data_IF_778625202211
#
_entry.id   IF_778625202211
#
_cell.length_a   1.000
_cell.length_b   1.000
_cell.length_c   1.000
_cell.angle_alpha   90.00
_cell.angle_beta   90.00
_cell.angle_gamma   90.00
#
_symmetry.space_group_name_H-M   'P 1'
#
loop_
_entity.id
_entity.type
_entity.pdbx_description
1 polymer ?
#
# COMPACT_ATOMS: atom_id res chain seq x y z
N UNK A 1 14.59 16.97 -2.28
CA UNK A 1 15.41 15.50 -2.80
C UNK A 1 16.22 16.85 -3.63
N UNK A 2 15.75 17.38 -3.92
CA UNK A 2 16.83 19.03 -4.76
C UNK A 2 17.91 19.51 -3.39
N UNK A 3 17.41 19.62 -2.37
CA UNK A 3 17.87 20.61 -2.15
C UNK A 3 18.64 19.69 -0.79
N UNK A 4 18.94 18.48 -0.94
CA UNK A 4 19.81 17.30 -0.05
C UNK A 4 20.39 17.12 -1.43
N UNK A 5 20.19 17.41 -2.72
CA UNK A 5 21.32 16.90 -3.74
C UNK A 5 22.30 17.86 -3.74
N UNK A 6 22.12 19.00 -3.95
CA UNK A 6 22.87 20.52 -3.47
C UNK A 6 23.39 20.53 -2.70
N UNK A 7 23.12 19.99 -1.25
CA UNK A 7 23.57 20.47 0.20
C UNK A 7 24.56 19.27 0.93
N UNK A 8 24.52 18.18 0.55
CA UNK A 8 24.84 17.48 1.22
C UNK A 8 25.93 16.78 1.47
N UNK A 9 26.83 17.06 0.58
CA UNK A 9 28.11 17.51 0.04
C UNK A 9 28.59 18.41 1.67
N UNK A 10 28.21 19.20 2.00
CA UNK A 10 28.54 20.39 3.21
C UNK A 10 28.65 19.47 4.10
N UNK A 11 27.73 18.37 4.57
CA UNK A 11 27.33 17.86 5.46
C UNK A 11 28.40 16.03 5.56
N UNK A 12 29.09 16.32 4.63
CA UNK A 12 29.69 14.99 4.35
C UNK A 12 29.57 13.65 3.76
N UNK A 13 28.32 14.06 3.26
CA UNK A 13 27.29 12.91 2.03
C UNK A 13 27.93 13.06 0.81
N UNK A 14 27.46 12.37 0.06
CA UNK A 14 27.66 11.85 -1.59
C UNK A 14 26.93 12.64 -2.53
N UNK A 15 26.69 13.08 -2.87
CA UNK A 15 25.25 13.56 -3.67
C UNK A 15 25.53 12.97 -4.72
N UNK A 16 26.27 12.07 -5.29
CA UNK A 16 25.98 11.07 -6.58
C UNK A 16 25.40 9.86 -5.83
N UNK A 17 25.33 9.11 -4.80
CA UNK A 17 24.99 8.66 -3.90
C UNK A 17 23.77 8.75 -3.09
N UNK A 18 22.57 9.14 -3.80
CA UNK A 18 21.31 9.15 -2.92
C UNK A 18 20.23 7.95 -3.29
N UNK A 19 20.06 7.27 -1.60
CA UNK A 19 19.27 6.30 -2.02
C UNK A 19 18.00 6.95 -1.45
N UNK A 20 16.95 6.76 -1.87
CA UNK A 20 15.50 7.07 -1.28
C UNK A 20 14.63 5.67 -1.29
N UNK A 21 14.00 5.78 0.22
CA UNK A 21 13.15 4.96 0.77
C UNK A 21 12.13 5.46 1.66
N UNK A 22 11.38 4.43 1.67
CA UNK A 22 10.11 4.67 2.00
C UNK A 22 9.12 3.39 2.18
N UNK A 23 8.29 4.04 3.41
CA UNK A 23 7.43 2.39 3.84
C UNK A 23 5.70 3.17 4.01
N UNK A 24 4.77 1.80 3.14
CA UNK A 24 3.50 1.96 3.12
C UNK A 24 3.42 2.85 2.15
N UNK A 25 2.40 4.23 2.27
CA UNK A 25 2.36 5.14 1.84
C UNK A 25 3.85 5.94 1.59
N UNK A 26 4.46 6.02 2.19
CA UNK A 26 6.12 6.24 1.92
C UNK A 26 6.54 5.10 0.53
N UNK A 27 6.48 4.79 0.73
CA UNK A 27 6.79 3.17 -0.39
C UNK A 27 6.17 3.55 -1.78
N UNK A 28 4.81 3.66 -1.79
CA UNK A 28 4.11 4.10 -2.84
C UNK A 28 4.63 5.78 -3.43
N UNK A 29 5.35 6.90 -2.30
CA UNK A 29 5.66 7.99 -2.77
C UNK A 29 6.60 7.97 -3.74
N UNK A 30 7.94 6.31 -3.11
CA UNK A 30 9.12 6.55 -3.33
C UNK A 30 8.96 5.92 -5.50
N UNK A 31 7.82 5.19 -5.32
CA UNK A 31 7.34 4.27 -6.53
C UNK A 31 7.00 5.73 -7.40
N UNK A 32 6.29 6.34 -6.58
CA UNK A 32 5.36 7.84 -7.46
C UNK A 32 7.24 8.37 -8.32
N UNK A 33 7.99 8.49 -7.21
CA UNK A 33 9.13 9.29 -7.60
C UNK A 33 9.96 8.68 -8.68
N UNK A 34 9.81 7.06 -9.37
CA UNK A 34 10.61 6.41 -10.02
C UNK A 34 9.86 6.26 -11.23
N UNK A 35 8.34 6.90 -11.42
CA UNK A 35 7.98 7.10 -12.84
C UNK A 35 7.81 8.26 -13.10
N UNK A 36 8.04 9.04 -12.29
CA UNK A 36 8.28 10.96 -12.63
C UNK A 36 9.34 11.63 -12.99
N UNK A 37 9.81 11.94 -14.67
CA UNK A 37 10.63 12.14 -14.52
C UNK A 37 11.34 13.43 -13.98
N UNK A 38 10.68 14.51 -13.35
CA UNK A 38 11.10 15.55 -12.64
C UNK A 38 11.88 15.20 -11.47
N UNK A 39 11.52 14.00 -10.95
CA UNK A 39 12.25 13.29 -9.44
C UNK A 39 13.70 12.61 -9.91
N UNK A 40 13.70 12.45 -11.40
CA UNK A 40 14.79 11.88 -11.92
C UNK A 40 16.45 12.31 -11.42
N UNK A 41 16.72 13.64 -11.86
CA UNK A 41 17.91 13.78 -11.58
C UNK A 41 18.23 13.88 -9.86
N UNK A 42 17.62 13.28 -8.69
CA UNK A 42 17.34 13.54 -7.54
C UNK A 42 17.71 12.47 -6.41
N UNK A 43 17.78 11.62 -7.21
CA UNK A 43 17.86 10.02 -5.87
C UNK A 43 19.04 9.24 -7.57
N UNK A 44 19.53 8.02 -7.26
CA UNK A 44 20.02 7.37 -7.63
C UNK A 44 19.90 5.89 -7.24
N UNK A 45 18.92 5.71 -6.39
CA UNK A 45 18.65 3.99 -5.78
C UNK A 45 17.25 4.53 -5.33
N UNK A 46 16.75 3.30 -5.06
CA UNK A 46 15.54 3.19 -4.41
C UNK A 46 14.87 2.00 -3.47
N UNK A 47 14.60 2.08 -2.53
CA UNK A 47 13.74 1.14 -1.67
C UNK A 47 12.32 1.56 -1.41
N UNK A 48 11.41 0.00 -2.04
CA UNK A 48 9.98 -0.05 -1.38
C UNK A 48 9.04 -0.76 -1.01
N UNK A 49 9.16 -0.59 0.48
CA UNK A 49 8.81 -1.41 1.44
C UNK A 49 7.06 -1.24 1.12
N UNK A 50 6.59 -1.90 1.00
CA UNK A 50 4.99 -2.30 1.19
C UNK A 50 3.87 -1.30 0.80
N UNK A 51 4.76 -0.95 -0.20
CA UNK A 51 3.73 0.32 -0.90
C UNK A 51 4.31 0.67 -2.26
N UNK A 52 3.61 0.73 -3.74
CA UNK A 52 4.22 0.51 -4.96
C UNK A 52 3.37 1.90 -5.77
N UNK A 53 3.51 2.66 -6.06
CA UNK A 53 2.17 3.35 -6.45
C UNK A 53 1.14 3.35 -7.62
N UNK A 54 1.28 1.65 -7.78
CA UNK A 54 0.24 0.76 -8.81
C UNK A 54 -0.93 0.30 -7.98
N UNK A 55 -0.71 0.27 -6.37
CA UNK A 55 -1.53 0.02 -5.41
C UNK A 55 -2.90 0.63 -5.33
N UNK A 56 -3.91 -0.24 -5.30
CA UNK A 56 -5.18 0.24 -5.45
C UNK A 56 -5.64 1.56 -4.79
N UNK A 57 -4.85 1.73 -3.35
CA UNK A 57 -5.12 2.64 -2.18
C UNK A 57 -3.81 4.03 -3.10
N UNK A 58 -3.09 3.75 -3.63
CA UNK A 58 -1.75 4.46 -3.65
C UNK A 58 -2.29 5.70 -4.63
N UNK A 59 -3.49 5.73 -5.87
CA UNK A 59 -3.58 7.01 -6.95
C UNK A 59 -4.62 6.93 -6.91
N UNK A 60 -5.56 7.74 -6.94
CA UNK A 60 -6.50 7.99 -7.61
C UNK A 60 -6.97 9.13 -8.99
N UNK A 61 -7.86 9.16 -9.75
CA UNK A 61 -8.35 9.72 -10.70
C UNK A 61 -8.48 11.37 -10.48
N UNK A 62 -8.31 11.73 -11.18
CA UNK A 62 -8.84 13.58 -11.06
C UNK A 62 -10.36 13.88 -10.64
N UNK A 63 -11.00 12.81 -11.26
CA UNK A 63 -12.26 12.35 -11.25
C UNK A 63 -12.94 11.75 -9.51
N UNK A 64 -12.19 10.78 -9.20
CA UNK A 64 -12.60 10.51 -8.08
C UNK A 64 -12.14 11.23 -6.93
N UNK A 65 -10.91 11.92 -7.33
CA UNK A 65 -10.49 13.26 -6.04
C UNK A 65 -11.70 14.74 -5.94
N UNK A 66 -12.15 15.01 -7.46
CA UNK A 66 -13.25 15.50 -7.48
C UNK A 66 -14.17 15.43 -6.48
N UNK A 67 -14.95 14.21 -6.83
CA UNK A 67 -15.77 13.89 -6.06
C UNK A 67 -15.97 13.17 -4.29
N UNK A 68 -14.47 12.49 -4.35
CA UNK A 68 -14.06 12.85 -2.98
C UNK A 68 -14.31 14.60 -1.84
N UNK A 69 -13.64 14.89 -3.06
CA UNK A 69 -13.73 16.65 -2.57
C UNK A 69 -14.96 17.38 -2.43
N UNK A 70 -15.92 16.97 -2.73
CA UNK A 70 -17.43 17.28 -2.83
C UNK A 70 -18.18 16.88 -1.79
N UNK A 71 -18.10 15.24 -1.17
CA UNK A 71 -18.55 14.81 -0.32
C UNK A 71 -17.75 15.36 1.18
N UNK A 72 -16.23 15.75 0.99
CA UNK A 72 -15.94 16.92 2.06
C UNK A 72 -16.54 17.81 2.29
N UNK A 73 -16.29 18.88 1.49
CA UNK A 73 -17.44 19.88 1.40
C UNK A 73 -18.97 20.02 2.32
N UNK A 74 -19.28 19.59 1.50
CA UNK A 74 -20.80 18.82 2.45
C UNK A 74 -20.68 18.70 3.72
N UNK A 75 -19.72 17.66 4.16
CA UNK A 75 -19.49 17.41 5.50
C UNK A 75 -18.91 18.67 6.24
N UNK A 76 -18.40 19.19 5.74
CA UNK A 76 -18.16 20.99 6.79
C UNK A 76 -19.16 22.06 6.18
N UNK A 77 -20.05 22.06 5.77
CA UNK A 77 -20.83 22.94 5.36
C UNK A 77 -20.26 23.84 4.50
N UNK A 78 -19.01 23.58 3.90
CA UNK A 78 -18.20 24.77 2.61
C UNK A 78 -19.34 24.28 1.03
N UNK A 79 -19.68 23.52 0.80
CA UNK A 79 -20.34 23.01 -0.53
C UNK A 79 -20.43 23.63 -1.56
N UNK A 80 -21.31 25.30 -1.01
CA UNK A 80 -22.13 26.32 -1.53
C UNK A 80 -21.35 27.50 -1.42
N UNK A 81 -20.05 27.76 -0.86
CA UNK A 81 -19.66 29.04 -0.22
C UNK A 81 -18.69 29.13 -1.53
N UNK A 82 -18.74 30.56 -2.25
CA UNK A 82 -18.58 31.48 -3.23
C UNK A 82 -16.50 31.67 -2.79
N UNK A 83 -16.03 31.53 -1.83
CA UNK A 83 -15.28 31.43 -1.30
C UNK A 83 -14.52 30.34 -0.61
N UNK A 84 -14.51 29.30 -1.25
CA UNK A 84 -14.15 27.79 -0.62
C UNK A 84 -12.59 28.18 0.27
N UNK A 85 -11.77 28.57 0.03
CA UNK A 85 -10.73 28.75 0.77
C UNK A 85 -10.88 29.17 2.14
N UNK A 86 -11.58 30.69 2.56
CA UNK A 86 -11.63 31.35 3.63
C UNK A 86 -13.19 30.48 4.40
N UNK A 87 -14.02 29.99 3.60
CA UNK A 87 -15.00 28.88 4.84
C UNK A 87 -14.24 27.44 4.75
N UNK A 88 -13.21 26.96 4.45
CA UNK A 88 -12.16 25.98 5.01
C UNK A 88 -11.31 26.32 6.31
N UNK A 89 -10.63 27.49 5.90
CA UNK A 89 -9.97 27.94 6.66
C UNK A 89 -10.57 28.75 8.36
N UNK A 90 -11.86 29.23 8.37
CA UNK A 90 -12.49 29.76 9.52
C UNK A 90 -13.11 28.42 10.00
N UNK A 91 -13.89 27.66 9.12
CA UNK A 91 -15.14 26.78 9.78
C UNK A 91 -14.70 25.22 10.20
N UNK A 92 -13.44 24.63 9.50
CA UNK A 92 -12.98 23.12 9.46
C UNK A 92 -12.02 23.54 10.38
N UNK A 93 -12.08 22.46 11.61
CA UNK A 93 -10.93 22.89 12.38
C UNK A 93 -10.03 21.42 12.44
N UNK A 94 -8.57 21.64 12.95
CA UNK A 94 -8.11 19.93 12.61
C UNK A 94 -9.25 18.76 12.90
N UNK A 95 -10.11 19.04 14.58
CA UNK A 95 -10.56 17.76 14.71
C UNK A 95 -11.71 17.40 13.87
N UNK A 96 -12.33 18.57 13.64
CA UNK A 96 -13.69 17.82 12.56
C UNK A 96 -12.43 16.89 10.79
N UNK A 97 -11.67 17.37 10.76
CA UNK A 97 -10.82 16.89 9.54
C UNK A 97 -10.58 15.37 10.05
N UNK A 98 -10.05 14.94 11.46
CA UNK A 98 -10.26 13.87 12.05
C UNK A 98 -11.28 12.92 12.25
N UNK A 99 -12.24 13.54 12.68
CA UNK A 99 -13.68 12.98 12.96
C UNK A 99 -14.49 12.61 11.20
N UNK A 100 -14.06 13.68 10.34
CA UNK A 100 -14.07 13.35 8.74
C UNK A 100 -13.89 12.20 8.60
N UNK A 101 -12.60 12.31 8.35
CA UNK A 101 -11.65 11.02 7.98
C UNK A 101 -12.55 9.59 8.87
N UNK A 102 -11.84 9.54 10.13
CA UNK A 102 -12.37 7.98 10.85
C UNK A 102 -13.85 7.41 10.52
N UNK A 103 -14.66 8.89 10.38
CA UNK A 103 -16.87 8.32 10.12
C UNK A 103 -16.24 7.32 8.84
N UNK A 104 -15.25 7.73 7.65
CA UNK A 104 -15.37 7.32 6.47
C UNK A 104 -14.90 5.60 6.32
N UNK A 105 -15.80 4.76 5.34
CA UNK A 105 -14.80 3.79 5.03
C UNK A 105 -13.83 3.63 5.01
N UNK A 106 -12.82 2.24 5.37
CA UNK A 106 -11.37 2.47 5.15
C UNK A 106 -10.91 2.63 3.47
N UNK A 107 -12.06 1.83 2.52
CA UNK A 107 -11.88 2.07 1.43
C UNK A 107 -11.67 3.66 0.47
N UNK A 108 -12.61 4.14 1.50
CA UNK A 108 -12.67 5.72 1.14
C UNK A 108 -12.36 6.46 2.20
N UNK A 109 -11.44 6.21 3.01
CA UNK A 109 -10.75 6.65 3.55
C UNK A 109 -9.10 7.04 2.66
N UNK A 110 -8.78 5.78 2.57
CA UNK A 110 -7.51 5.25 1.00
C UNK A 110 -7.79 6.57 -0.25
N UNK A 111 -9.17 6.72 -0.48
CA UNK A 111 -9.15 7.51 -1.51
C UNK A 111 -9.21 9.52 -1.40
N UNK A 112 -9.36 9.63 0.52
CA UNK A 112 -9.21 10.95 0.46
C UNK A 112 -7.87 11.98 0.41
N UNK A 113 -6.79 11.48 0.00
CA UNK A 113 -5.77 12.21 0.19
C UNK A 113 -4.75 11.52 -0.47
N UNK A 114 -4.82 10.20 -1.55
CA UNK A 114 -4.20 10.15 -2.16
C UNK A 114 -3.36 10.79 -3.14
N UNK A 115 -2.42 11.09 -3.45
CA UNK A 115 -2.12 11.68 -5.05
C UNK A 115 -2.70 11.57 -6.21
N UNK A 116 -3.23 12.77 -7.11
CA UNK A 116 -4.03 11.83 -8.15
C UNK A 116 -3.20 12.36 -9.79
N UNK A 117 -3.52 11.76 -10.74
CA UNK A 117 -3.04 11.96 -11.97
C UNK A 117 -3.31 13.80 -12.26
N UNK A 118 -2.27 13.76 -12.14
CA UNK A 118 -2.24 15.63 -12.51
C UNK A 118 -1.84 16.21 -13.85
N UNK A 119 -1.09 14.76 -14.49
CA UNK A 119 -0.43 15.16 -15.90
C UNK A 119 0.68 16.27 -15.72
N UNK A 120 1.14 16.63 -14.59
CA UNK A 120 2.42 16.92 -14.55
C UNK A 120 3.47 16.55 -13.26
N UNK A 121 3.00 15.89 -12.62
CA UNK A 121 4.27 15.03 -11.38
C UNK A 121 4.05 13.78 -11.78
N UNK A 122 2.44 13.04 -12.07
CA UNK A 122 1.79 11.87 -12.49
C UNK A 122 1.43 12.07 -13.98
N UNK A 123 2.33 12.06 -15.35
CA UNK A 123 1.55 12.57 -16.16
C UNK A 123 0.68 11.61 -17.16
N UNK A 124 0.79 10.58 -16.64
CA UNK A 124 -0.57 9.32 -17.12
C UNK A 124 -0.81 8.28 -15.95
N UNK A 125 -1.43 7.26 -15.93
CA UNK A 125 -1.55 6.21 -14.99
C UNK A 125 -0.39 5.75 -14.95
N UNK A 126 0.17 5.67 -13.41
CA UNK A 126 1.03 4.77 -12.88
C UNK A 126 1.25 3.53 -13.48
N UNK A 127 0.37 2.58 -13.56
CA UNK A 127 0.47 1.34 -14.16
C UNK A 127 0.82 1.39 -15.77
N UNK A 128 0.22 2.10 -16.54
CA UNK A 128 0.55 2.66 -18.07
C UNK A 128 2.31 2.78 -17.81
N UNK A 129 2.01 3.62 -16.92
CA UNK A 129 3.42 4.50 -16.98
C UNK A 129 4.50 3.22 -17.00
N UNK A 130 4.44 2.41 -15.98
CA UNK A 130 5.06 1.30 -15.64
C UNK A 130 5.29 0.60 -16.62
N UNK A 131 3.87 -0.26 -17.40
CA UNK A 131 4.26 -1.03 -18.98
C UNK A 131 4.55 -0.68 -19.87
N UNK A 132 4.77 0.85 -20.24
CA UNK A 132 5.59 1.47 -21.16
C UNK A 132 7.14 1.62 -21.07
N UNK A 133 7.48 1.09 -19.73
CA UNK A 133 8.92 1.67 -19.21
C UNK A 133 9.17 3.24 -18.98
N UNK A 134 8.31 3.94 -19.29
CA UNK A 134 8.45 5.07 -18.37
C UNK A 134 8.90 4.94 -17.17
N UNK A 135 9.90 4.46 -16.99
CA UNK A 135 10.42 4.38 -15.59
C UNK A 135 12.04 4.93 -15.42
N UNK A 136 12.44 5.53 -13.72
CA UNK A 136 14.09 5.75 -13.57
C UNK A 136 14.51 4.55 -13.73
N UNK A 137 15.36 4.41 -15.29
CA UNK A 137 16.67 3.06 -14.94
C UNK A 137 17.50 3.55 -13.66
N UNK A 138 17.03 2.21 -12.42
CA UNK A 138 18.20 3.10 -11.46
C UNK A 138 17.59 1.64 -10.65
N UNK A 139 18.70 1.02 -9.77
CA UNK A 139 18.41 0.00 -8.67
C UNK A 139 17.51 0.29 -7.39
N UNK A 140 16.96 -1.37 -7.87
CA UNK A 140 15.73 -1.01 -6.92
C UNK A 140 15.60 -2.50 -5.99
N UNK A 141 15.37 -2.00 -4.47
CA UNK A 141 15.10 -2.88 -3.69
C UNK A 141 13.51 -2.80 -3.10
N UNK A 142 12.40 -3.46 -3.48
CA UNK A 142 10.61 -3.58 -3.35
C UNK A 142 10.43 -5.08 -2.54
N UNK A 143 9.48 -4.75 -2.00
CA UNK A 143 9.17 -6.01 -1.43
C UNK A 143 7.59 -5.63 -0.03
N UNK A 144 7.16 -7.12 0.53
CA UNK A 144 6.31 -7.09 1.52
C UNK A 144 6.22 -7.68 2.80
N UNK A 145 5.54 -7.10 3.39
CA UNK A 145 5.24 -8.39 4.46
C UNK A 145 4.81 -9.60 4.79
N UNK A 146 4.64 -10.52 4.99
CA UNK A 146 4.13 -11.56 4.62
C UNK A 146 2.37 -11.93 4.36
N UNK A 147 1.91 -11.12 5.99
CA UNK A 147 0.86 -10.78 6.71
C UNK A 147 0.38 -9.47 6.80
N UNK A 148 0.60 -8.49 5.45
CA UNK A 148 0.31 -7.18 5.24
C UNK A 148 -1.22 -7.00 5.36
N UNK A 149 -1.80 -7.70 5.67
CA UNK A 149 -3.57 -7.40 5.58
C UNK A 149 -3.70 -7.74 7.31
N UNK A 150 -2.92 -8.26 8.40
CA UNK A 150 -3.23 -8.66 9.72
C UNK A 150 -3.53 -6.94 10.43
N UNK A 151 -2.97 -5.84 9.32
CA UNK A 151 -2.79 -4.48 10.13
C UNK A 151 -4.68 -3.79 10.10
N UNK A 152 -5.23 -4.35 9.14
CA UNK A 152 -6.73 -3.81 8.91
C UNK A 152 -7.45 -5.52 9.20
N UNK A 153 -7.04 -6.17 9.61
CA UNK A 153 -7.97 -7.41 10.22
C UNK A 153 -7.87 -7.24 12.03
N UNK A 154 -6.41 -6.86 12.23
CA UNK A 154 -6.83 -6.79 14.08
C UNK A 154 -7.64 -6.29 14.76
N UNK A 155 -8.76 -5.16 13.69
CA UNK A 155 -9.93 -4.81 14.60
C UNK A 155 -10.86 -6.18 14.81
N UNK A 156 -10.88 -6.88 14.09
CA UNK A 156 -12.44 -7.97 13.95
C UNK A 156 -11.91 -8.95 15.34
N UNK A 157 -10.56 -8.95 15.88
CA UNK A 157 -10.42 -9.55 17.11
C UNK A 157 -10.51 -9.13 18.12
N UNK A 158 -10.46 -7.70 17.80
CA UNK A 158 -11.18 -6.91 18.94
C UNK A 158 -12.32 -7.25 19.31
N UNK A 159 -13.22 -7.28 18.31
CA UNK A 159 -14.91 -7.35 18.18
C UNK A 159 -15.01 -9.05 18.80
N UNK A 160 -14.53 -9.81 18.08
CA UNK A 160 -14.62 -11.38 18.41
C UNK A 160 -13.31 -12.35 18.14
N UNK A 161 -13.32 -13.20 18.87
CA UNK A 161 -12.64 -14.16 18.59
C UNK A 161 -13.34 -15.39 18.19
N UNK A 162 -14.21 -15.14 18.05
CA UNK A 162 -15.55 -16.53 17.75
C UNK A 162 -14.89 -16.90 16.16
N UNK A 163 -14.56 -18.56 16.06
CA UNK A 163 -14.18 -19.26 14.76
C UNK A 163 -15.92 -18.65 13.56
N UNK A 164 -17.04 -18.90 14.17
CA UNK A 164 -18.16 -19.03 12.94
C UNK A 164 -17.64 -17.05 12.41
N UNK A 165 -17.84 -16.16 13.37
CA UNK A 165 -18.09 -14.87 13.11
C UNK A 165 -16.95 -14.58 12.27
N UNK A 166 -15.27 -14.94 12.62
CA UNK A 166 -14.60 -14.45 11.45
C UNK A 166 -14.56 -15.14 10.29
N UNK A 167 -14.95 -16.44 9.74
CA UNK A 167 -15.66 -17.21 9.24
C UNK A 167 -15.99 -16.41 7.87
N UNK A 168 -17.46 -15.72 9.02
CA UNK A 168 -18.60 -14.98 8.23
C UNK A 168 -18.05 -13.82 7.71
N UNK A 169 -17.09 -13.23 8.51
CA UNK A 169 -17.00 -12.03 7.71
C UNK A 169 -15.78 -12.20 6.73
N UNK A 170 -14.84 -13.28 6.59
CA UNK A 170 -14.34 -13.10 5.63
C UNK A 170 -15.10 -13.65 3.60
N UNK A 171 -16.28 -13.99 4.31
CA UNK A 171 -16.90 -14.19 3.24
C UNK A 171 -17.49 -12.76 2.91
N UNK A 172 -18.42 -12.35 3.55
CA UNK A 172 -18.91 -10.81 3.34
C UNK A 172 -17.95 -10.03 3.05
N UNK A 173 -16.47 -9.68 3.91
CA UNK A 173 -15.76 -8.62 3.06
C UNK A 173 -15.23 -9.29 1.39
N UNK A 174 -14.57 -10.56 1.56
CA UNK A 174 -14.22 -10.84 0.38
C UNK A 174 -15.47 -10.58 -1.04
N UNK A 175 -16.79 -10.58 -0.85
CA UNK A 175 -17.96 -9.99 -1.79
C UNK A 175 -17.82 -8.74 -1.38
N UNK A 176 -17.72 -8.15 -0.89
CA UNK A 176 -18.09 -6.23 -0.77
C UNK A 176 -16.74 -5.76 -1.50
N UNK A 177 -15.52 -6.40 -1.20
CA UNK A 177 -14.50 -5.52 -1.87
C UNK A 177 -14.52 -6.41 -3.75
N UNK A 178 -14.30 -7.73 -4.20
CA UNK A 178 -14.94 -7.58 -5.67
C UNK A 178 -15.91 -6.94 -5.71
N UNK A 179 -16.97 -6.75 -5.39
CA UNK A 179 -18.33 -5.50 -5.75
C UNK A 179 -17.69 -4.42 -5.81
N UNK A 180 -16.79 -3.92 -4.79
CA UNK A 180 -16.17 -3.07 -5.16
C UNK A 180 -15.34 -2.70 -6.56
N UNK A 181 -14.37 -3.73 -6.52
CA UNK A 181 -13.56 -3.53 -7.66
C UNK A 181 -14.40 -3.87 -9.23
N UNK A 182 -15.42 -4.86 -8.94
CA UNK A 182 -16.38 -4.75 -10.51
C UNK A 182 -16.46 -3.04 -10.53
N UNK A 183 -17.11 -2.43 -9.91
CA UNK A 183 -17.22 -0.92 -9.97
C UNK A 183 -16.37 0.09 -10.23
N UNK A 184 -15.36 -0.55 -9.77
CA UNK A 184 -14.12 0.71 -9.91
C UNK A 184 -13.32 0.61 -11.92
N UNK A 185 -13.78 -0.97 -12.18
CA UNK A 185 -12.43 -1.55 -13.22
C UNK A 185 -13.83 -1.74 -14.07
N UNK A 186 -15.13 -1.48 -14.14
CA UNK A 186 -16.02 -1.37 -15.03
C UNK A 186 -16.34 -2.64 -15.70
N UNK A 187 -15.60 -4.02 -14.80
CA UNK A 187 -15.77 -5.42 -15.50
C UNK A 187 -17.24 -6.15 -14.63
N UNK A 188 -17.60 -7.08 -15.69
CA UNK A 188 -18.79 -7.61 -15.19
C UNK A 188 -18.46 -8.90 -14.64
N UNK A 189 -17.73 -9.05 -13.43
CA UNK A 189 -17.68 -10.21 -12.92
C UNK A 189 -18.86 -11.32 -12.60
N UNK A 190 -18.71 -12.29 -12.57
CA UNK A 190 -19.67 -13.79 -12.21
C UNK A 190 -19.44 -13.89 -10.73
N UNK A 191 -20.69 -14.94 -9.97
CA UNK A 191 -20.32 -15.72 -8.75
C UNK A 191 -18.80 -16.48 -8.94
N UNK A 192 -18.93 -16.80 -10.61
CA UNK A 192 -17.71 -17.52 -10.43
C UNK A 192 -16.46 -17.33 -10.17
N UNK A 193 -16.56 -16.04 -9.89
CA UNK A 193 -15.07 -15.31 -9.75
C UNK A 193 -15.02 -15.27 -8.50
N UNK A 194 -16.43 -14.74 -7.21
CA UNK A 194 -16.55 -15.21 -6.28
C UNK A 194 -16.33 -16.83 -5.53
N UNK A 195 -16.51 -17.43 -6.35
CA UNK A 195 -16.83 -18.86 -5.72
C UNK A 195 -14.64 -19.14 -5.46
N UNK A 196 -14.20 -18.84 -6.50
CA UNK A 196 -12.71 -19.56 -7.28
C UNK A 196 -12.09 -18.49 -6.25
N UNK A 197 -12.06 -17.35 -5.61
CA UNK A 197 -11.65 -16.24 -4.70
C UNK A 197 -11.88 -17.20 -3.62
N UNK A 198 -13.25 -16.91 -2.83
CA UNK A 198 -13.79 -18.03 -1.87
C UNK A 198 -12.28 -19.05 -1.59
N UNK A 199 -12.64 -20.04 -2.44
CA UNK A 199 -12.12 -21.62 -2.71
C UNK A 199 -10.33 -21.27 -2.70
N UNK A 200 -9.47 -20.35 -3.34
CA UNK A 200 -8.31 -20.18 -3.18
C UNK A 200 -7.71 -19.93 -1.89
N UNK A 201 -8.35 -18.64 -0.92
CA UNK A 201 -8.30 -18.62 0.47
C UNK A 201 -8.78 -19.02 1.04
N UNK A 202 -10.05 -20.35 1.03
CA UNK A 202 -10.32 -21.43 1.83
C UNK A 202 -9.56 -22.10 2.51
N UNK A 203 -9.00 -22.31 4.39
CA UNK A 203 -8.54 -23.05 4.85
C UNK A 203 -9.09 -24.00 4.83
N UNK A 204 -7.84 -25.34 4.47
CA UNK A 204 -8.44 -26.44 4.76
C UNK A 204 -8.87 -27.19 5.81
N UNK A 205 -8.70 -26.10 7.50
CA UNK A 205 -9.00 -27.15 8.65
C UNK A 205 -8.67 -25.61 9.40
N UNK A 206 -10.19 -25.25 9.98
CA UNK A 206 -9.76 -24.24 11.11
C UNK A 206 -10.07 -24.62 12.57
N UNK A 207 -9.21 -24.50 13.38
CA UNK A 207 -8.82 -25.50 14.66
C UNK A 207 -8.96 -24.54 15.58
N UNK A 208 -8.63 -23.06 15.25
CA UNK A 208 -8.85 -22.24 15.98
C UNK A 208 -9.14 -20.57 15.14
N UNK A 209 -8.82 -19.63 16.32
CA UNK A 209 -9.51 -18.24 15.63
C UNK A 209 -8.52 -17.27 14.74
N UNK A 210 -7.73 -17.90 15.22
CA UNK A 210 -6.13 -17.50 14.49
C UNK A 210 -6.02 -18.12 12.91
N UNK A 211 -6.81 -19.52 12.82
CA UNK A 211 -6.82 -20.21 11.32
C UNK A 211 -8.23 -19.27 10.76
N UNK A 212 -9.06 -19.42 11.31
CA UNK A 212 -9.76 -18.66 10.67
C UNK A 212 -9.87 -17.20 10.28
N UNK A 213 -8.97 -16.58 11.03
CA UNK A 213 -8.57 -15.14 10.25
C UNK A 213 -7.66 -15.13 9.00
N UNK A 214 -6.53 -15.95 9.19
CA UNK A 214 -5.54 -16.09 8.11
C UNK A 214 -5.92 -16.12 6.58
N UNK A 215 -7.02 -16.40 6.13
CA UNK A 215 -7.49 -16.47 4.77
C UNK A 215 -7.71 -15.16 3.84
N UNK A 216 -8.42 -13.99 5.29
CA UNK A 216 -8.85 -12.71 5.40
C UNK A 216 -7.77 -11.71 5.13
N UNK A 217 -6.48 -12.49 6.15
CA UNK A 217 -5.49 -11.22 6.15
C UNK A 217 -4.63 -11.98 4.63
N UNK A 218 -4.95 -13.02 4.20
CA UNK A 218 -3.90 -13.50 3.08
C UNK A 218 -4.92 -12.56 2.07
N UNK A 219 -6.21 -12.37 1.89
CA UNK A 219 -6.46 -11.79 0.61
C UNK A 219 -6.32 -10.87 0.78
N UNK A 220 -6.11 -9.78 1.41
CA UNK A 220 -5.90 -8.30 2.30
C UNK A 220 -4.68 -8.36 1.60
N UNK A 221 -3.92 -9.16 2.13
CA UNK A 221 -2.14 -8.72 1.72
C UNK A 221 -2.02 -8.79 0.06
N UNK A 222 -2.65 -9.88 -0.63
CA UNK A 222 -2.80 -10.10 -1.67
C UNK A 222 -3.23 -8.69 -2.62
N UNK A 223 -4.57 -8.57 -2.19
CA UNK A 223 -5.27 -7.58 -2.70
C UNK A 223 -4.65 -5.85 -2.81
N UNK A 224 -4.03 -5.56 -1.63
CA UNK A 224 -3.62 -4.44 -1.70
C UNK A 224 -2.07 -4.53 -1.63
N UNK A 225 -1.29 -5.45 -1.45
CA UNK A 225 0.35 -5.19 -1.47
C UNK A 225 0.98 -5.97 -2.00
N UNK A 226 1.07 -7.36 -1.97
CA UNK A 226 1.71 -8.20 -2.74
C UNK A 226 1.57 -8.27 -4.07
N UNK A 227 0.50 -8.26 -4.63
CA UNK A 227 -0.04 -8.45 -6.42
C UNK A 227 0.85 -7.27 -7.06
N UNK A 228 0.71 -6.01 -7.15
CA UNK A 228 0.81 -5.22 -7.40
C UNK A 228 2.30 -4.85 -7.11
N UNK A 229 3.11 -5.35 -5.94
CA UNK A 229 4.50 -4.94 -5.48
C UNK A 229 5.32 -6.35 -6.52
N UNK A 230 4.77 -7.04 -6.32
CA UNK A 230 5.07 -8.59 -7.29
C UNK A 230 5.12 -7.80 -9.05
N UNK A 231 4.01 -7.59 -9.51
CA UNK A 231 4.08 -7.12 -11.02
C UNK A 231 4.88 -5.95 -11.07
N UNK A 232 5.13 -5.09 -10.56
CA UNK A 232 5.86 -3.77 -10.39
C UNK A 232 7.34 -4.65 -10.81
N UNK A 233 8.04 -5.60 -9.79
CA UNK A 233 9.56 -5.98 -9.99
C UNK A 233 9.15 -6.80 -11.18
N UNK A 234 8.37 -7.69 -11.63
CA UNK A 234 8.47 -8.08 -13.07
C UNK A 234 8.19 -7.11 -13.80
N UNK A 235 7.99 -6.21 -14.43
CA UNK A 235 7.70 -5.46 -15.15
C UNK A 235 9.30 -4.77 -15.35
N UNK A 236 9.92 -4.33 -14.02
CA UNK A 236 11.45 -3.77 -13.96
C UNK A 236 12.08 -4.46 -14.76
N UNK A 237 12.07 -5.74 -14.26
CA UNK A 237 12.97 -6.79 -14.34
C UNK A 237 12.95 -7.05 -15.76
N UNK A 238 12.23 -6.65 -16.26
CA UNK A 238 11.95 -7.44 -17.82
C UNK A 238 12.14 -6.44 -18.68
N UNK A 239 12.39 -5.17 -18.38
CA UNK A 239 12.21 -3.46 -19.38
C UNK A 239 13.58 -3.11 -18.99
N UNK A 240 14.13 -3.27 -17.72
CA UNK A 240 15.69 -2.20 -17.28
C UNK A 240 16.79 -3.66 -17.45
N UNK A 241 17.47 -3.63 -18.71
CA UNK A 241 18.15 -4.32 -18.79
C UNK A 241 19.70 -4.15 -17.87
N UNK A 242 19.80 -2.81 -17.64
CA UNK A 242 21.02 -2.56 -17.15
C UNK A 242 21.12 -2.08 -15.53
N UNK A 243 20.07 -2.46 -15.09
CA UNK A 243 19.30 -2.27 -13.30
C UNK A 243 19.11 -3.38 -12.52
N UNK A 244 19.23 -3.56 -11.56
CA UNK A 244 18.76 -4.94 -10.37
C UNK A 244 17.64 -4.15 -9.64
N UNK A 245 16.77 -5.45 -10.19
CA UNK A 245 15.59 -5.32 -9.30
C UNK A 245 15.49 -6.73 -8.01
N UNK A 246 15.24 -6.10 -6.69
CA UNK A 246 15.78 -6.82 -5.91
C UNK A 246 13.93 -7.32 -4.94
N UNK A 247 13.31 -8.49 -5.14
CA UNK A 247 12.04 -8.17 -4.62
C UNK A 247 12.25 -9.38 -3.11
N UNK A 248 11.45 -8.84 -2.17
CA UNK A 248 11.70 -9.31 -0.91
C UNK A 248 10.23 -9.72 -0.11
N UNK A 249 10.22 -10.91 0.60
CA UNK A 249 9.17 -10.98 1.48
C UNK A 249 9.93 -11.41 3.34
N UNK A 250 9.42 -10.15 4.13
CA UNK A 250 9.62 -10.23 5.45
C UNK A 250 8.67 -11.20 6.38
N UNK A 251 9.26 -12.66 6.36
CA UNK A 251 8.25 -13.39 7.18
C UNK A 251 8.23 -13.85 8.70
N UNK A 252 9.28 -12.81 9.02
CA UNK A 252 9.33 -13.19 10.41
C UNK A 252 8.56 -12.46 11.21
N UNK A 253 7.59 -13.19 12.58
CA UNK A 253 7.07 -13.02 13.36
C UNK A 253 7.63 -12.69 14.55
N UNK A 254 7.84 -11.30 14.70
CA UNK A 254 8.79 -10.56 16.26
C UNK A 254 7.74 -10.85 17.00
N UNK A 255 8.57 -12.09 18.30
CA UNK A 255 8.01 -12.50 19.63
C UNK A 255 8.03 -10.84 20.48
N UNK A 256 8.64 -10.00 20.04
CA UNK A 256 8.84 -8.62 20.93
C UNK A 256 7.58 -8.02 20.51
N UNK A 257 6.29 -7.30 21.44
CA UNK A 257 5.54 -6.66 21.31
C UNK A 257 5.80 -4.89 20.75
N UNK A 258 5.28 -5.05 19.34
CA UNK A 258 5.35 -3.41 18.66
C UNK A 258 4.56 -2.54 19.42
N UNK A 259 5.42 -2.00 20.52
CA UNK A 259 4.85 -0.76 21.19
C UNK A 259 3.75 0.12 20.01
N UNK A 260 2.18 0.13 20.76
CA UNK A 260 1.46 0.64 20.31
C UNK A 260 0.46 0.54 18.95
N UNK A 261 0.95 -0.52 18.05
CA UNK A 261 0.30 -1.19 16.48
C UNK A 261 -0.65 -2.06 16.79
N UNK A 262 0.12 -3.27 17.52
CA UNK A 262 0.08 -4.56 16.92
C UNK A 262 0.42 -5.36 18.25
N UNK A 263 -0.16 -6.48 18.83
CA UNK A 263 0.39 -7.57 19.42
C UNK A 263 0.81 -8.61 18.69
N UNK A 264 1.74 -8.33 17.39
CA UNK A 264 2.01 -9.46 16.56
C UNK A 264 2.20 -10.01 17.16
N UNK A 265 3.03 -10.40 17.79
CA UNK A 265 4.19 -11.56 18.39
C UNK A 265 2.92 -12.80 19.09
N UNK A 266 1.82 -11.66 19.48
CA UNK A 266 0.97 -13.34 20.29
C UNK A 266 0.46 -13.94 19.56
N UNK A 267 0.62 -13.66 18.19
CA UNK A 267 -0.71 -14.22 16.97
C UNK A 267 0.20 -14.83 15.88
N UNK A 268 1.77 -14.69 15.94
CA UNK A 268 2.24 -15.03 15.11
C UNK A 268 2.22 -14.65 13.43
N UNK A 269 2.05 -13.29 13.07
CA UNK A 269 1.82 -12.66 11.97
C UNK A 269 3.12 -11.66 11.81
N UNK A 270 3.44 -11.51 10.37
CA UNK A 270 4.58 -10.59 9.91
C UNK A 270 3.70 -9.52 9.80
N UNK A 271 3.63 -8.72 9.82
CA UNK A 271 2.29 -7.67 9.55
C UNK A 271 2.87 -6.44 9.09
N UNK A 272 2.23 -5.75 8.46
CA UNK A 272 2.66 -4.54 7.80
C UNK A 272 3.57 -3.47 8.97
N UNK A 273 4.48 -3.30 8.38
CA UNK A 273 5.69 -2.19 8.91
C UNK A 273 6.30 -2.95 9.67
N UNK A 274 6.76 -3.98 10.09
CA UNK A 274 7.17 -4.42 11.09
C UNK A 274 8.63 -4.81 10.76
N UNK A 275 9.03 -4.76 9.62
CA UNK A 275 10.25 -5.12 8.85
C UNK A 275 10.92 -3.55 8.72
N UNK A 276 10.26 -2.26 8.51
CA UNK A 276 11.30 -0.81 9.17
C UNK A 276 11.81 -0.85 10.54
N UNK A 277 10.76 -1.85 11.30
CA UNK A 277 11.71 -1.58 12.91
C UNK A 277 13.11 -2.42 13.00
N UNK A 278 12.97 -3.86 11.75
CA UNK A 278 14.10 -4.78 11.95
C UNK A 278 15.56 -3.81 11.20
N UNK A 279 15.15 -2.92 9.89
CA UNK A 279 15.84 -2.36 9.69
C UNK A 279 16.52 -1.27 10.20
N UNK A 280 16.03 -0.44 10.93
CA UNK A 280 16.11 0.58 12.01
C UNK A 280 17.09 0.29 12.97
N UNK A 281 17.04 -1.11 13.68
CA UNK A 281 17.68 -1.76 15.02
C UNK A 281 18.88 -3.10 14.63
N UNK A 282 19.15 -3.01 13.34
CA UNK A 282 19.93 -4.51 12.99
C UNK A 282 21.38 -3.60 12.45
N UNK A 283 22.08 -4.26 13.43
CA UNK A 283 23.83 -3.55 12.83
C UNK A 283 23.67 -5.61 12.81
N UNK A 284 22.30 -5.78 12.17
CA UNK A 284 22.70 -7.93 11.85
C UNK A 284 21.96 -7.77 10.48
N UNK A 285 22.61 -8.25 9.88
CA UNK A 285 21.95 -8.94 8.36
C UNK A 285 21.27 -9.90 8.74
N UNK A 286 19.65 -10.40 8.39
CA UNK A 286 19.22 -11.88 8.87
C UNK A 286 18.44 -11.95 8.15
N UNK A 287 18.04 -13.12 7.23
CA UNK A 287 17.26 -13.98 6.88
C UNK A 287 15.91 -12.98 5.48
N UNK A 288 16.95 -11.89 5.02
CA UNK A 288 15.72 -11.69 3.55
C UNK A 288 16.14 -12.66 2.54
N UNK A 289 14.88 -13.62 2.38
CA UNK A 289 15.03 -14.68 1.27
C UNK A 289 14.83 -13.54 0.08
N UNK A 290 16.09 -13.48 -0.76
CA UNK A 290 16.28 -13.19 -1.57
C UNK A 290 15.85 -13.90 -3.01
N UNK A 291 14.69 -13.61 -3.21
CA UNK A 291 13.96 -15.12 -4.34
C UNK A 291 14.63 -13.93 -5.61
N UNK A 292 15.10 -14.56 -6.62
CA UNK A 292 15.74 -14.55 -7.50
C UNK A 292 14.69 -15.01 -8.59
N UNK A 293 14.42 -14.91 -9.19
CA UNK A 293 13.41 -14.92 -10.73
C UNK A 293 12.38 -16.06 -10.69
N UNK A 294 11.64 -16.08 -9.21
CA UNK A 294 10.40 -16.89 -9.13
C UNK A 294 9.31 -16.83 -8.65
N UNK A 295 8.62 -15.91 -8.28
CA UNK A 295 7.42 -15.46 -7.76
C UNK A 295 6.53 -15.06 -9.18
N UNK A 296 5.81 -16.10 -9.43
CA UNK A 296 4.30 -15.94 -10.72
C UNK A 296 3.54 -15.13 -9.69
N UNK A 297 2.54 -14.36 -9.56
CA UNK A 297 1.36 -14.66 -9.19
C UNK A 297 0.65 -15.88 -9.47
N UNK A 298 0.81 -16.83 -9.14
CA UNK A 298 -0.16 -17.85 -9.12
C UNK A 298 -0.73 -18.22 -8.22
N UNK A 299 -1.52 -17.60 -7.72
CA UNK A 299 -2.62 -17.85 -6.97
C UNK A 299 -3.95 -17.46 -7.26
#
# INVERSE_FOLDING_TARGET
>A
MKWVKENIASFGGNPQSITIFGESAGGACVSAHTVSKKSWPYFDRAIIQSGTITMPWATVTKYAAKAALSLFLQNVNCADDEDLLECLRNNVTDQDLVKIYRSQPFVLQSAWMPPYIDGDFLTDDPKKLLNEGKIKNTDVILGVTKDEGFFSEYVLLQQSRNITYLTQKFHEKLKNQLNLLKQILRKNWTEAVYNEAAKLYQPKCIPSFIEALKPLVAFQTDLQFACDTANEAIVRSKILNSTNTFLYQYSFASSIPTRNLYPNGEFGFAAHGVDVRVCHKLKFFLEMEICRKSWICKR
#
